data_IF_295222313759
#
_entry.id   IF_295222313759
#
_cell.length_a   1.000
_cell.length_b   1.000
_cell.length_c   1.000
_cell.angle_alpha   90.00
_cell.angle_beta   90.00
_cell.angle_gamma   90.00
#
_symmetry.space_group_name_H-M   'P 1'
#
loop_
_entity.id
_entity.type
_entity.pdbx_description
1 polymer ?
#
# COMPACT_ATOMS: atom_id res chain seq x y z
N UNK A 1 -24.40 6.05 -0.39
CA UNK A 1 -23.54 5.41 0.34
C UNK A 1 -21.75 5.66 0.41
N UNK A 2 -21.03 6.25 0.91
CA UNK A 2 -20.10 6.58 0.60
C UNK A 2 -18.82 5.51 0.15
N UNK A 3 -18.80 5.94 -0.96
CA UNK A 3 -17.62 4.64 -1.77
C UNK A 3 -16.66 4.68 -1.59
N UNK A 4 -15.90 5.81 -0.41
CA UNK A 4 -14.62 5.82 -0.41
C UNK A 4 -14.61 5.68 0.95
N UNK A 5 -13.28 4.71 1.87
CA UNK A 5 -13.42 4.18 2.73
C UNK A 5 -12.26 5.50 3.63
N UNK A 6 -11.45 5.91 3.00
CA UNK A 6 -10.47 7.11 3.32
C UNK A 6 -10.44 8.58 2.78
N UNK A 7 -10.71 9.39 2.69
CA UNK A 7 -10.48 10.82 1.62
C UNK A 7 -9.55 12.13 2.20
N UNK A 8 -8.56 12.51 0.94
CA UNK A 8 -7.77 13.73 1.67
C UNK A 8 -8.30 14.81 0.51
N UNK A 9 -8.54 15.99 1.21
CA UNK A 9 -9.16 17.38 0.27
C UNK A 9 -8.19 18.42 0.31
N UNK A 10 -7.39 18.84 -0.28
CA UNK A 10 -6.21 20.18 -0.30
C UNK A 10 -5.41 19.85 1.00
N UNK A 11 -4.72 18.65 1.31
CA UNK A 11 -3.84 18.31 1.93
C UNK A 11 -2.41 19.32 1.78
N UNK A 12 -1.63 19.96 2.85
CA UNK A 12 -0.86 20.43 3.00
C UNK A 12 0.03 20.31 3.85
N UNK A 13 1.26 20.18 3.85
CA UNK A 13 1.92 20.03 4.97
C UNK A 13 3.66 20.19 4.84
N UNK A 14 4.56 20.65 6.09
CA UNK A 14 5.62 21.15 5.77
C UNK A 14 6.36 20.81 7.01
N UNK A 15 7.38 20.59 7.04
CA UNK A 15 7.86 20.29 8.16
C UNK A 15 8.96 21.03 8.45
N UNK A 16 9.51 21.26 9.77
CA UNK A 16 10.23 22.43 10.73
C UNK A 16 11.33 23.29 9.83
N UNK A 17 11.86 22.47 8.51
CA UNK A 17 12.78 22.91 7.78
C UNK A 17 11.87 24.20 6.78
N UNK A 18 10.48 24.14 6.82
CA UNK A 18 9.24 24.97 6.01
C UNK A 18 9.79 24.59 4.80
N UNK A 19 9.93 23.02 4.40
CA UNK A 19 9.63 22.61 3.25
C UNK A 19 8.54 21.93 2.70
N UNK A 20 7.72 22.27 1.93
CA UNK A 20 6.29 21.91 1.68
C UNK A 20 6.60 20.36 1.48
N UNK A 21 6.25 19.39 2.36
CA UNK A 21 6.20 17.76 2.10
C UNK A 21 4.92 17.29 1.31
N UNK A 22 3.66 17.92 1.42
CA UNK A 22 2.44 18.23 0.81
C UNK A 22 2.21 19.38 0.11
N UNK A 23 1.55 19.27 -1.03
CA UNK A 23 1.09 20.75 -1.27
C UNK A 23 -0.10 20.23 -2.09
N UNK A 24 -1.13 20.71 -1.63
CA UNK A 24 -2.54 20.48 -1.74
C UNK A 24 -3.10 19.25 -2.29
N UNK A 25 -3.10 18.32 -1.84
CA UNK A 25 -2.74 16.93 -1.88
C UNK A 25 -4.31 16.29 -1.96
N UNK A 26 -5.12 15.99 -2.91
CA UNK A 26 -6.39 15.60 -3.01
C UNK A 26 -6.08 13.56 -3.20
N UNK A 27 -7.25 13.01 -2.94
CA UNK A 27 -6.64 11.42 -2.69
C UNK A 27 -7.60 11.21 -2.03
N UNK A 28 -8.28 9.76 -2.65
CA UNK A 28 -9.73 9.05 -2.63
C UNK A 28 -9.21 7.52 -2.29
N UNK A 29 -9.90 6.95 -1.83
CA UNK A 29 -9.49 5.74 -1.40
C UNK A 29 -10.76 4.28 -1.53
N UNK A 30 -11.38 4.06 -2.38
CA UNK A 30 -12.70 2.94 -2.80
C UNK A 30 -12.53 2.47 -1.66
N UNK A 31 -13.74 1.44 -1.17
CA UNK A 31 -13.93 0.67 0.08
C UNK A 31 -13.68 -0.95 -1.05
N UNK A 32 -12.52 -1.63 -0.40
CA UNK A 32 -12.34 -3.24 -0.22
C UNK A 32 -11.03 -3.17 -2.19
N UNK A 33 -10.67 -2.07 -1.91
CA UNK A 33 -9.88 -2.03 -3.50
C UNK A 33 -8.18 -1.81 -2.95
N UNK A 34 -7.59 -2.32 -3.79
CA UNK A 34 -6.38 -1.72 -4.01
C UNK A 34 -5.55 -1.03 -4.48
N UNK A 35 -5.09 -0.02 -3.70
CA UNK A 35 -4.69 1.37 -4.50
C UNK A 35 -2.97 1.17 -4.34
N UNK A 36 -2.35 1.73 -5.49
CA UNK A 36 -0.75 1.97 -5.27
C UNK A 36 -1.08 3.72 -4.91
N UNK A 37 0.15 4.16 -4.81
CA UNK A 37 0.68 5.40 -4.46
C UNK A 37 2.22 5.33 -4.87
N UNK A 38 2.22 5.79 -6.18
CA UNK A 38 3.41 5.74 -6.84
C UNK A 38 4.09 6.88 -6.93
N UNK A 39 5.40 7.06 -6.95
CA UNK A 39 6.85 7.97 -6.64
C UNK A 39 8.12 7.64 -6.23
N UNK A 40 8.74 8.29 -6.75
CA UNK A 40 10.21 8.64 -6.17
C UNK A 40 10.35 8.56 -4.28
N UNK A 41 11.75 8.51 -4.14
CA UNK A 41 11.76 8.52 -2.81
C UNK A 41 12.03 10.24 -2.74
N UNK A 42 11.36 11.34 -1.69
CA UNK A 42 11.33 12.34 -1.49
C UNK A 42 9.91 12.70 -2.12
N UNK A 43 8.87 11.93 -3.21
CA UNK A 43 7.61 12.45 -3.41
C UNK A 43 6.60 12.57 -2.86
N UNK A 44 6.54 12.67 -1.12
CA UNK A 44 5.66 12.69 -0.31
C UNK A 44 4.71 11.95 0.60
N UNK A 45 5.03 10.50 -0.55
CA UNK A 45 4.15 9.26 -0.03
C UNK A 45 4.21 9.18 1.84
N UNK A 46 5.53 8.60 2.74
CA UNK A 46 5.32 8.63 4.08
C UNK A 46 4.42 9.33 4.50
N UNK A 47 4.82 10.87 4.15
CA UNK A 47 3.93 12.04 4.79
C UNK A 47 2.90 11.91 4.55
N UNK A 48 2.70 11.83 3.29
CA UNK A 48 0.49 11.67 3.35
C UNK A 48 0.42 11.08 4.65
N UNK A 49 0.86 9.48 4.01
CA UNK A 49 0.18 8.26 5.23
C UNK A 49 0.21 8.58 6.54
N UNK A 50 1.37 9.20 7.42
CA UNK A 50 1.72 9.68 8.25
C UNK A 50 0.56 10.65 8.52
N UNK A 51 0.00 11.66 7.41
CA UNK A 51 -1.27 12.49 7.62
C UNK A 51 -2.89 12.13 7.67
N UNK A 52 -2.56 11.04 7.09
CA UNK A 52 -4.03 9.97 6.41
C UNK A 52 -4.34 9.17 7.88
N UNK A 53 -3.43 8.80 8.76
CA UNK A 53 -3.47 8.03 9.85
C UNK A 53 -3.51 9.24 11.51
N UNK A 54 -2.75 10.37 11.17
CA UNK A 54 -2.96 11.53 12.38
C UNK A 54 -1.92 11.10 13.18
N UNK A 55 -0.76 10.89 12.53
CA UNK A 55 0.59 10.70 13.37
C UNK A 55 1.11 12.44 13.10
N UNK A 56 1.07 12.67 12.15
CA UNK A 56 0.84 14.14 11.66
C UNK A 56 -0.62 14.95 11.26
N UNK A 57 -0.47 16.17 11.74
CA UNK A 57 -1.52 16.71 11.77
C UNK A 57 -1.47 17.87 10.00
N UNK A 58 -1.84 17.89 9.29
CA UNK A 58 -1.75 19.01 8.14
C UNK A 58 -1.67 20.51 8.54
N UNK A 59 -1.25 21.04 7.80
CA UNK A 59 -1.15 22.38 8.13
C UNK A 59 -2.56 22.93 7.42
N UNK A 60 -2.93 22.57 6.34
CA UNK A 60 -4.40 22.50 5.85
C UNK A 60 -4.85 21.58 5.19
N UNK A 61 -6.23 22.02 4.84
CA UNK A 61 -6.80 20.30 4.47
C UNK A 61 -7.49 19.63 5.04
N UNK A 62 -7.97 18.92 4.94
CA UNK A 62 -9.29 17.71 5.64
C UNK A 62 -9.42 16.33 5.10
N UNK A 63 -9.20 15.37 5.97
CA UNK A 63 -9.62 13.79 5.99
C UNK A 63 -10.56 13.72 6.60
N UNK A 64 -11.40 12.37 5.59
CA UNK A 64 -12.54 12.01 6.03
C UNK A 64 -12.72 10.66 6.21
N UNK A 65 -12.64 10.01 7.13
CA UNK A 65 -12.75 8.41 7.52
C UNK A 65 -14.14 7.89 7.17
N UNK A 66 -14.46 6.94 6.65
CA UNK A 66 -15.71 6.44 6.07
C UNK A 66 -17.04 7.30 5.82
N UNK A 67 -16.75 9.10 5.76
CA UNK A 67 -17.55 9.57 5.47
C UNK A 67 -17.78 11.00 6.28
N UNK A 68 -16.67 10.86 7.49
CA UNK A 68 -16.56 11.49 8.60
C UNK A 68 -15.31 12.19 8.84
N UNK A 69 -15.31 13.84 8.69
CA UNK A 69 -13.99 14.28 8.80
C UNK A 69 -13.39 13.78 10.21
N UNK A 70 -11.88 13.74 10.14
CA UNK A 70 -11.46 13.04 11.37
C UNK A 70 -11.00 14.28 11.74
N UNK A 71 -10.60 14.36 13.39
CA UNK A 71 -10.20 15.63 14.57
C UNK A 71 -8.83 14.89 14.75
N UNK A 72 -7.95 15.73 14.60
CA UNK A 72 -6.71 15.40 15.36
C UNK A 72 -6.33 15.58 16.86
N UNK A 73 -7.64 15.84 17.22
CA UNK A 73 -7.80 15.35 19.13
C UNK A 73 -6.87 14.14 19.17
N UNK A 74 -6.32 14.10 20.50
CA UNK A 74 -5.81 12.80 20.96
C UNK A 74 -6.75 11.46 21.37
N UNK A 75 -7.83 12.15 21.64
CA UNK A 75 -8.97 11.01 22.25
C UNK A 75 -9.89 10.42 20.62
N UNK A 76 -9.47 11.39 19.73
CA UNK A 76 -10.35 10.97 18.42
C UNK A 76 -9.59 10.34 17.39
N UNK A 77 -7.86 10.66 17.46
CA UNK A 77 -6.92 9.76 16.71
C UNK A 77 -6.68 8.16 17.27
N UNK A 78 -7.31 7.93 18.47
CA UNK A 78 -7.43 6.31 18.63
C UNK A 78 -8.23 5.45 17.72
N UNK A 79 -9.35 6.04 17.29
CA UNK A 79 -10.60 5.59 16.35
C UNK A 79 -9.87 5.86 15.00
N UNK A 80 -9.42 6.28 14.63
CA UNK A 80 -8.54 6.87 13.28
C UNK A 80 -7.79 5.67 12.54
N UNK A 81 -6.81 5.49 14.04
CA UNK A 81 -5.78 4.13 14.59
C UNK A 81 -6.36 2.88 14.02
N UNK A 82 -7.26 2.79 14.86
CA UNK A 82 -8.20 1.24 14.87
C UNK A 82 -8.68 1.07 13.68
N UNK A 83 -9.04 1.85 13.08
CA UNK A 83 -9.55 1.71 11.95
C UNK A 83 -8.41 1.90 10.13
N UNK A 84 -7.02 2.41 10.31
CA UNK A 84 -5.99 3.07 9.39
C UNK A 84 -5.21 2.18 10.14
N UNK A 85 -4.58 0.62 9.51
CA UNK A 85 -3.54 0.34 9.83
C UNK A 85 -2.53 0.65 8.93
N UNK A 86 -1.26 0.90 9.37
CA UNK A 86 0.13 1.68 8.48
C UNK A 86 1.22 0.10 8.71
N UNK A 87 1.89 -0.46 8.14
CA UNK A 87 2.66 -1.24 8.18
C UNK A 87 4.28 -0.35 7.36
N UNK A 88 5.60 -0.03 8.27
CA UNK A 88 6.56 0.44 7.50
C UNK A 88 7.07 -0.22 6.90
N UNK A 89 8.35 0.38 5.98
CA UNK A 89 9.20 -0.33 5.00
C UNK A 89 10.10 -1.13 5.83
N UNK A 90 10.92 -0.78 6.90
CA UNK A 90 11.33 -1.63 7.99
C UNK A 90 10.43 -1.72 8.67
N UNK A 91 10.98 -3.81 8.68
CA UNK A 91 9.52 -4.26 9.72
C UNK A 91 10.49 -3.85 11.68
N UNK A 92 11.86 -3.60 11.47
CA UNK A 92 12.15 -3.39 12.55
C UNK A 92 12.29 -1.96 13.54
N UNK A 93 11.74 -0.97 12.57
CA UNK A 93 11.00 0.26 12.96
C UNK A 93 9.32 -0.19 13.47
N UNK A 94 8.87 -1.31 13.42
CA UNK A 94 7.57 -1.54 13.76
C UNK A 94 7.68 -2.37 15.29
N UNK A 95 8.38 -3.63 14.69
CA UNK A 95 8.56 -4.50 15.84
C UNK A 95 9.51 -4.50 17.24
N UNK A 96 9.24 -4.28 18.36
CA UNK A 96 9.89 -4.20 19.67
C UNK A 96 9.58 -4.91 20.71
N UNK A 97 8.86 -6.03 20.72
CA UNK A 97 8.45 -6.58 22.07
C UNK A 97 8.87 -7.79 21.60
N UNK A 98 9.49 -8.53 23.33
CA UNK A 98 10.36 -9.85 23.16
C UNK A 98 10.18 -10.83 22.29
N UNK A 99 8.71 -11.14 22.02
CA UNK A 99 7.97 -12.18 20.89
C UNK A 99 6.89 -11.99 20.35
N UNK A 100 6.99 -12.48 19.25
CA UNK A 100 6.07 -12.54 18.36
C UNK A 100 4.70 -11.95 19.01
N UNK A 101 3.90 -13.11 19.95
CA UNK A 101 2.88 -13.10 20.34
C UNK A 101 3.01 -11.49 21.22
N UNK A 102 3.63 -11.70 22.22
CA UNK A 102 3.37 -10.00 22.72
C UNK A 102 3.51 -8.79 21.63
N UNK A 103 4.25 -8.76 20.45
CA UNK A 103 4.39 -8.04 19.53
C UNK A 103 2.93 -7.70 19.14
N UNK A 104 2.31 -8.33 18.43
CA UNK A 104 0.72 -9.10 17.47
C UNK A 104 -0.22 -7.73 18.58
N UNK A 105 -0.35 -8.81 20.06
CA UNK A 105 -1.01 -8.40 21.53
C UNK A 105 -1.12 -6.96 21.57
N UNK A 106 0.12 -6.28 21.57
CA UNK A 106 0.92 -4.78 21.86
C UNK A 106 -1.01 -3.74 21.83
N UNK A 107 -1.26 -4.03 20.37
CA UNK A 107 -2.22 -3.02 20.35
C UNK A 107 -3.45 -2.83 21.06
N UNK A 108 -3.77 -4.02 21.24
CA UNK A 108 -4.94 -4.10 21.97
C UNK A 108 -5.15 -4.27 23.67
N UNK A 109 -3.65 -4.65 23.98
CA UNK A 109 -3.56 -4.48 25.38
C UNK A 109 -3.27 -3.39 25.95
N UNK A 110 -2.89 -2.08 25.22
CA UNK A 110 -3.35 -0.93 25.40
C UNK A 110 -4.39 -0.40 25.41
N UNK A 111 -5.23 -0.52 24.55
CA UNK A 111 -6.54 -0.30 24.57
C UNK A 111 -7.94 -1.14 25.28
N UNK A 112 -6.98 -1.69 26.46
CA UNK A 112 -7.63 -2.50 27.91
C UNK A 112 -8.87 -3.60 27.52
N UNK A 113 -8.38 -3.59 26.26
CA UNK A 113 -9.65 -5.06 25.70
C UNK A 113 -9.51 -6.13 26.22
N UNK A 114 -10.33 -7.05 26.75
CA UNK A 114 -10.43 -8.56 27.52
C UNK A 114 -9.64 -9.39 27.07
N UNK A 115 -8.37 -9.98 27.87
CA UNK A 115 -7.99 -11.07 27.54
C UNK A 115 -8.16 -12.17 26.36
N UNK A 116 -9.24 -12.62 26.78
CA UNK A 116 -10.02 -14.02 25.86
C UNK A 116 -10.20 -13.30 24.20
N UNK A 117 -10.33 -11.73 24.09
CA UNK A 117 -10.82 -11.49 23.15
C UNK A 117 -9.19 -11.25 22.28
N UNK A 118 -8.19 -10.24 23.09
CA UNK A 118 -7.10 -10.05 22.58
C UNK A 118 -6.57 -11.43 21.89
N UNK A 119 -6.16 -13.08 22.58
CA UNK A 119 -6.03 -14.11 22.58
C UNK A 119 -6.94 -14.39 20.99
N UNK A 120 -8.19 -14.33 20.75
CA UNK A 120 -8.74 -15.28 19.96
C UNK A 120 -8.42 -14.08 18.57
N UNK A 121 -8.23 -12.59 18.91
CA UNK A 121 -8.00 -12.17 17.72
C UNK A 121 -6.57 -12.37 17.33
N UNK A 122 -5.33 -12.52 17.99
CA UNK A 122 -3.85 -13.13 17.82
C UNK A 122 -4.23 -14.23 17.32
N UNK A 123 -4.93 -15.26 17.66
CA UNK A 123 -5.08 -16.34 17.27
C UNK A 123 -5.54 -16.22 15.62
N UNK A 124 -6.62 -15.45 15.43
CA UNK A 124 -6.93 -15.22 13.93
C UNK A 124 -5.99 -14.89 12.73
N UNK A 125 -5.16 -13.58 13.87
CA UNK A 125 -4.16 -13.12 12.98
C UNK A 125 -2.84 -13.41 12.44
N UNK A 126 -2.49 -14.18 13.33
CA UNK A 126 -1.82 -15.60 13.13
C UNK A 126 -2.07 -16.36 11.98
N UNK A 127 -3.18 -17.37 12.65
CA UNK A 127 -3.42 -18.24 11.22
C UNK A 127 -3.65 -17.14 9.80
N UNK A 128 -4.19 -16.31 9.61
CA UNK A 128 -4.35 -15.60 8.42
C UNK A 128 -2.99 -15.18 7.50
N UNK A 129 -2.06 -14.83 8.38
CA UNK A 129 -0.42 -14.74 8.07
C UNK A 129 0.14 -15.70 7.92
N UNK A 130 0.01 -16.65 8.52
CA UNK A 130 0.75 -17.91 8.53
C UNK A 130 1.67 -17.89 9.45
N UNK A 131 2.23 -17.32 10.66
CA UNK A 131 3.19 -17.25 11.57
C UNK A 131 2.97 -18.40 12.52
N UNK A 132 1.88 -19.29 12.24
CA UNK A 132 1.82 -20.10 13.88
C UNK A 132 3.16 -20.45 14.28
N UNK A 133 4.00 -21.11 13.59
CA UNK A 133 5.24 -21.38 13.63
C UNK A 133 6.05 -20.55 14.31
N UNK A 134 5.80 -19.47 14.29
CA UNK A 134 6.70 -18.29 14.83
C UNK A 134 6.15 -17.13 15.88
N UNK A 135 5.16 -17.86 16.70
CA UNK A 135 4.53 -17.53 17.60
C UNK A 135 4.66 -17.18 19.18
N UNK A 136 6.06 -18.30 19.52
CA UNK A 136 6.50 -17.92 20.64
C UNK A 136 8.16 -17.83 20.24
N UNK A 137 8.44 -17.57 19.21
CA UNK A 137 9.68 -16.68 19.20
C UNK A 137 10.50 -15.12 19.23
N UNK A 138 11.35 -15.03 20.02
CA UNK A 138 11.93 -13.44 19.80
C UNK A 138 11.59 -12.98 18.61
N UNK A 139 10.87 -11.72 18.90
CA UNK A 139 10.95 -10.60 17.37
C UNK A 139 12.55 -10.57 16.57
N UNK A 140 13.19 -10.02 16.99
CA UNK A 140 14.83 -10.25 16.32
C UNK A 140 15.88 -11.33 16.08
N UNK A 141 14.87 -12.80 16.68
CA UNK A 141 15.33 -13.88 15.75
C UNK A 141 14.96 -14.50 14.42
N UNK A 142 13.52 -13.81 13.84
CA UNK A 142 13.27 -13.61 12.44
C UNK A 142 13.90 -12.88 11.17
N UNK A 143 13.74 -13.82 10.38
CA UNK A 143 14.19 -13.67 9.01
C UNK A 143 13.26 -11.91 8.73
N UNK A 144 14.15 -11.25 7.49
CA UNK A 144 13.45 -9.77 7.19
C UNK A 144 11.55 -9.83 6.47
N UNK A 145 11.56 -11.41 5.63
CA UNK A 145 10.35 -11.92 5.42
C UNK A 145 9.04 -12.06 6.58
N UNK A 146 10.06 -12.84 7.57
CA UNK A 146 8.90 -13.19 8.58
C UNK A 146 8.75 -11.80 9.72
N UNK A 147 9.58 -11.24 9.86
CA UNK A 147 9.46 -9.89 10.27
C UNK A 147 8.24 -8.95 9.64
N UNK A 148 7.99 -9.18 8.43
CA UNK A 148 6.86 -8.54 7.68
C UNK A 148 5.69 -9.17 8.01
N UNK A 149 5.94 -10.25 7.89
CA UNK A 149 4.97 -11.06 8.49
C UNK A 149 3.62 -10.83 9.40
N UNK A 150 4.89 -11.11 10.43
CA UNK A 150 4.69 -10.38 11.93
C UNK A 150 4.12 -8.70 11.75
N UNK A 151 4.55 -7.83 11.34
CA UNK A 151 4.13 -6.28 10.97
C UNK A 151 2.92 -6.19 10.52
N UNK A 152 2.53 -6.96 9.69
CA UNK A 152 1.34 -7.14 8.58
C UNK A 152 0.33 -7.85 10.10
N UNK A 153 0.80 -8.72 10.55
CA UNK A 153 -0.26 -9.20 11.96
C UNK A 153 -0.50 -8.74 13.10
N UNK A 154 0.39 -7.83 13.40
CA UNK A 154 0.20 -6.71 14.35
C UNK A 154 -0.89 -5.33 13.84
N UNK A 155 -0.96 -5.62 12.57
CA UNK A 155 -1.97 -4.31 11.94
C UNK A 155 -3.19 -5.04 11.99
N UNK A 156 -3.43 -6.04 11.45
CA UNK A 156 -4.05 -7.26 11.64
C UNK A 156 -5.17 -7.48 12.37
N UNK A 157 -4.64 -7.40 13.39
CA UNK A 157 -5.20 -7.69 14.88
C UNK A 157 -6.22 -6.87 15.47
N UNK A 158 -5.81 -5.49 15.11
CA UNK A 158 -7.14 -4.50 14.81
C UNK A 158 -8.25 -4.95 14.48
N UNK A 159 -8.05 -5.43 13.17
CA UNK A 159 -9.57 -5.47 12.36
C UNK A 159 -9.52 -4.11 11.87
N UNK A 160 -8.58 -3.41 10.99
CA UNK A 160 -8.40 -2.21 10.14
C UNK A 160 -9.71 -2.13 8.98
N UNK A 161 -10.26 -1.25 8.64
CA UNK A 161 -11.18 -0.68 7.54
C UNK A 161 -9.91 -0.57 6.22
N UNK A 162 -9.01 -0.40 6.55
CA UNK A 162 -7.57 0.32 5.28
C UNK A 162 -6.40 -0.36 6.14
N UNK A 163 -5.85 -0.93 5.13
CA UNK A 163 -4.18 -0.99 5.75
C UNK A 163 -3.46 -0.20 4.80
N UNK A 164 -2.38 0.62 4.97
CA UNK A 164 -1.02 1.28 4.23
C UNK A 164 -0.16 0.62 4.31
N UNK A 165 0.29 0.11 3.23
CA UNK A 165 1.95 -0.60 3.10
C UNK A 165 2.81 -0.21 2.50
N UNK A 166 4.08 0.43 3.62
CA UNK A 166 4.74 1.33 2.46
C UNK A 166 6.08 0.61 2.26
N UNK A 167 6.64 0.39 0.54
CA UNK A 167 7.32 -0.47 0.11
C UNK A 167 7.29 -2.36 0.82
N UNK A 168 5.95 -2.73 0.71
CA UNK A 168 6.05 -4.22 1.31
C UNK A 168 6.97 -4.84 0.34
N UNK A 169 7.47 -4.74 -0.56
CA UNK A 169 8.16 -5.85 -1.15
C UNK A 169 9.95 -5.81 -1.25
N UNK A 170 9.77 -4.54 -0.97
CA UNK A 170 11.28 -3.87 -0.51
C UNK A 170 11.96 -4.85 0.31
N UNK A 171 13.28 -5.19 -0.26
CA UNK A 171 14.12 -5.99 1.17
C UNK A 171 13.68 -7.69 0.83
N UNK A 172 12.94 -7.99 -0.02
CA UNK A 172 12.56 -9.65 -0.03
C UNK A 172 13.14 -10.18 -1.35
N UNK A 173 13.19 -11.38 -1.76
CA UNK A 173 13.40 -12.38 -2.87
C UNK A 173 12.14 -12.24 -3.19
N UNK A 174 12.45 -12.70 -4.49
CA UNK A 174 11.14 -12.44 -5.53
C UNK A 174 10.15 -13.53 -4.92
N UNK A 175 10.20 -14.68 -3.68
CA UNK A 175 9.80 -15.52 -3.35
C UNK A 175 8.46 -15.23 -2.31
N UNK A 176 9.41 -13.95 -1.58
CA UNK A 176 8.97 -13.30 -0.24
C UNK A 176 7.90 -12.57 -1.03
N UNK A 177 8.32 -11.87 -2.00
CA UNK A 177 7.25 -10.69 -2.29
C UNK A 177 6.41 -11.11 -2.75
N UNK A 178 5.84 -12.28 -3.29
CA UNK A 178 4.91 -12.98 -4.17
C UNK A 178 3.98 -13.16 -3.38
N UNK A 179 4.47 -13.88 -2.39
CA UNK A 179 3.73 -14.43 -0.74
C UNK A 179 3.19 -13.06 -0.08
N UNK A 180 3.99 -12.05 -0.09
CA UNK A 180 3.09 -10.84 1.07
C UNK A 180 2.40 -10.30 -0.12
N UNK A 181 2.30 -9.98 -1.25
CA UNK A 181 1.33 -9.66 -2.52
C UNK A 181 0.41 -11.15 -2.43
N UNK A 182 0.26 -11.89 -2.14
CA UNK A 182 -0.68 -12.86 -1.88
C UNK A 182 -1.93 -12.77 -0.95
N UNK A 183 -0.81 -12.67 0.05
CA UNK A 183 -1.45 -12.37 1.34
C UNK A 183 -2.38 -11.24 2.07
N UNK A 184 -1.52 -10.06 0.87
CA UNK A 184 -2.30 -9.09 0.91
C UNK A 184 -4.08 -9.18 0.09
N UNK A 185 -3.69 -9.47 -1.01
CA UNK A 185 -4.80 -9.86 -1.73
C UNK A 185 -6.17 -10.89 -1.17
N UNK A 186 -5.20 -11.70 -0.40
CA UNK A 186 -5.95 -12.65 0.23
C UNK A 186 -7.12 -12.08 1.63
N UNK A 187 -6.30 -11.08 2.43
CA UNK A 187 -7.08 -9.97 3.26
C UNK A 187 -7.84 -9.48 2.97
N UNK A 188 -7.57 -8.48 1.15
CA UNK A 188 -8.38 -7.68 0.71
C UNK A 188 -9.69 -8.28 0.26
N UNK A 189 -9.59 -9.79 -0.16
CA UNK A 189 -10.73 -10.41 -0.62
C UNK A 189 -11.28 -10.61 0.66
N UNK A 190 -11.20 -11.49 1.55
CA UNK A 190 -11.54 -12.19 2.49
C UNK A 190 -12.47 -11.33 3.20
N UNK A 191 -11.61 -10.14 4.26
CA UNK A 191 -12.22 -9.18 4.79
C UNK A 191 -12.86 -7.96 4.52
N UNK A 192 -12.75 -8.05 3.06
CA UNK A 192 -13.24 -7.01 2.21
C UNK A 192 -12.37 -5.53 2.87
N UNK A 193 -10.80 -5.40 3.28
CA UNK A 193 -10.23 -4.67 3.68
C UNK A 193 -9.61 -3.72 2.56
N UNK A 194 -9.49 -2.69 2.59
CA UNK A 194 -8.73 -1.79 1.37
C UNK A 194 -7.78 -1.65 1.59
N UNK A 195 -6.51 -1.81 0.70
CA UNK A 195 -5.04 -2.42 0.94
C UNK A 195 -4.67 -0.83 -0.19
N UNK A 196 -3.62 -0.40 0.54
CA UNK A 196 -2.93 0.80 -0.18
C UNK A 196 -1.62 0.51 -0.16
N UNK A 197 -0.51 0.42 -0.71
CA UNK A 197 0.81 0.03 -1.39
C UNK A 197 1.34 1.10 -2.10
N UNK A 198 2.26 2.23 -1.36
CA UNK A 198 3.19 2.88 -1.70
C UNK A 198 4.46 1.69 -2.84
N UNK A 199 4.62 1.96 -3.43
CA UNK A 199 5.84 1.68 -4.15
C UNK A 199 6.78 2.53 -5.24
N UNK A 200 7.61 2.37 -5.98
CA UNK A 200 8.18 2.64 -6.61
C UNK A 200 8.26 1.62 -7.83
N UNK A 201 8.29 0.16 -7.68
CA UNK A 201 8.25 -1.19 -8.29
C UNK A 201 6.86 -1.33 -9.14
N UNK A 202 7.46 -0.65 -10.51
CA UNK A 202 6.27 -0.69 -11.58
C UNK A 202 5.41 -2.00 -11.93
N UNK A 203 6.11 -3.38 -11.76
CA UNK A 203 6.01 -4.39 -12.25
C UNK A 203 4.60 -4.75 -11.34
N UNK A 204 4.87 -4.51 -10.17
CA UNK A 204 3.60 -5.59 -9.41
C UNK A 204 2.20 -4.63 -9.70
N UNK A 205 2.34 -2.96 -10.33
CA UNK A 205 0.75 -2.39 -9.86
C UNK A 205 -0.28 -2.85 -10.96
N UNK A 206 0.67 -4.10 -12.26
CA UNK A 206 -0.67 -3.87 -13.40
C UNK A 206 -1.27 -5.63 -12.86
N UNK A 207 -0.57 -6.57 -11.77
CA UNK A 207 -0.50 -7.67 -10.79
C UNK A 207 -2.06 -7.06 -9.68
N UNK A 208 -1.61 -6.28 -8.93
CA UNK A 208 -1.88 -5.96 -7.73
C UNK A 208 -3.03 -5.15 -7.67
N UNK A 209 -2.68 -3.85 -8.31
CA UNK A 209 -3.80 -2.38 -7.97
C UNK A 209 -5.04 -2.72 -9.13
N UNK A 210 -5.92 -1.79 -8.16
CA UNK A 210 -6.76 -1.71 -9.04
C UNK A 210 -7.17 -0.52 -9.98
N UNK A 211 -6.34 0.64 -9.34
CA UNK A 211 -6.30 2.12 -9.17
C UNK A 211 -4.60 2.86 -8.78
N UNK A 212 -4.24 3.89 -9.02
CA UNK A 212 -3.31 4.06 -8.57
C UNK A 212 -3.43 6.03 -8.94
N UNK A 213 -2.93 6.05 -7.91
CA UNK A 213 -1.69 7.34 -7.46
C UNK A 213 -0.40 7.88 -8.24
N UNK A 214 -0.23 9.08 -8.78
CA UNK A 214 1.83 8.84 -9.10
C UNK A 214 1.75 10.49 -8.22
N UNK A 215 2.74 10.43 -7.47
CA UNK A 215 3.25 11.48 -6.58
C UNK A 215 4.67 11.89 -7.20
N UNK A 216 4.39 13.39 -7.44
CA UNK A 216 6.44 14.00 -7.23
C UNK A 216 5.84 15.14 -6.39
N UNK A 217 7.17 15.59 -5.66
CA UNK A 217 7.20 16.86 -5.37
C UNK A 217 6.01 17.25 -4.34
N UNK A 218 5.17 16.24 -3.88
CA UNK A 218 4.58 16.46 -2.54
C UNK A 218 3.22 16.92 -3.40
N UNK A 219 2.55 16.38 -4.68
CA UNK A 219 1.45 16.24 -5.37
C UNK A 219 1.06 15.44 -5.65
N UNK A 220 -0.32 14.88 -6.42
CA UNK A 220 -0.55 14.30 -7.09
C UNK A 220 -0.66 14.86 -8.63
N UNK A 221 0.10 14.01 -9.64
CA UNK A 221 0.15 14.85 -10.57
C UNK A 221 -0.43 13.37 -11.19
N UNK A 222 -0.45 12.83 -10.91
CA UNK A 222 -1.63 11.21 -12.34
C UNK A 222 -2.51 10.39 -11.57
N UNK A 223 -3.52 10.51 -12.11
CA UNK A 223 -4.45 9.23 -11.25
C UNK A 223 -5.27 8.10 -12.70
N UNK A 224 -5.59 7.40 -11.97
CA UNK A 224 -6.39 6.28 -12.69
C UNK A 224 -6.06 4.57 -12.90
N UNK A 225 -6.48 3.97 -13.63
CA UNK A 225 -6.71 2.24 -13.94
C UNK A 225 -4.59 2.38 -13.89
N UNK A 226 -4.01 1.15 -14.05
CA UNK A 226 -3.11 0.90 -14.44
C UNK A 226 -2.89 0.95 -15.72
N UNK A 227 -3.86 0.53 -16.34
CA UNK A 227 -4.21 0.60 -17.82
C UNK A 227 -3.92 2.11 -18.67
N UNK A 228 -4.22 2.95 -17.72
CA UNK A 228 -4.59 4.43 -18.31
C UNK A 228 -3.21 4.51 -17.85
N UNK A 229 -2.74 4.75 -16.99
CA UNK A 229 -1.38 5.29 -16.55
C UNK A 229 -0.51 4.76 -17.61
N UNK A 230 -0.23 3.22 -17.76
CA UNK A 230 0.51 2.57 -18.89
C UNK A 230 0.36 3.55 -20.45
N UNK A 231 -1.06 3.93 -20.94
CA UNK A 231 -1.29 4.57 -21.48
C UNK A 231 -0.79 6.41 -22.07
N UNK A 232 -0.15 6.40 -20.96
CA UNK A 232 0.37 8.34 -21.27
C UNK A 232 1.93 7.38 -20.56
N UNK A 233 3.23 6.90 -21.49
CA UNK A 233 4.29 6.37 -20.89
C UNK A 233 5.00 8.25 -21.02
N UNK A 234 5.08 8.72 -21.55
CA UNK A 234 5.78 9.95 -21.57
C UNK A 234 5.48 11.29 -20.08
N UNK A 235 3.98 11.12 -19.30
CA UNK A 235 3.57 11.32 -18.31
C UNK A 235 4.11 10.79 -17.16
N UNK A 236 4.70 9.44 -16.97
CA UNK A 236 5.03 8.58 -16.09
C UNK A 236 6.73 8.90 -15.94
N UNK A 237 7.55 8.92 -17.12
CA UNK A 237 8.93 9.68 -17.28
C UNK A 237 9.09 10.85 -16.82
N UNK A 238 7.86 11.82 -17.16
CA UNK A 238 7.95 13.53 -16.52
C UNK A 238 7.70 13.10 -14.71
N UNK A 239 7.30 11.90 -14.89
CA UNK A 239 7.33 11.80 -13.10
C UNK A 239 8.44 10.47 -12.52
N UNK A 240 9.01 10.72 -12.98
CA UNK A 240 10.55 9.52 -12.72
C UNK A 240 10.04 8.74 -12.42
N UNK A 241 9.26 8.05 -13.13
CA UNK A 241 8.43 6.70 -12.73
C UNK A 241 8.73 5.81 -14.81
N UNK A 242 9.57 4.49 -14.44
CA UNK A 242 9.61 4.27 -15.53
C UNK A 242 8.07 2.74 -15.71
N UNK A 243 7.67 2.80 -16.91
CA UNK A 243 6.64 1.77 -17.65
C UNK A 243 7.13 0.05 -17.17
N UNK A 244 6.19 -0.55 -16.45
CA UNK A 244 6.31 -2.20 -16.14
C UNK A 244 7.29 -2.66 -17.31
N UNK A 245 7.93 -3.66 -17.05
CA UNK A 245 9.32 -4.11 -18.12
C UNK A 245 8.24 -4.57 -19.14
N UNK A 246 7.56 -5.32 -19.42
CA UNK A 246 6.42 -5.77 -20.37
C UNK A 246 6.03 -4.77 -21.03
N UNK A 247 5.46 -3.88 -20.46
CA UNK A 247 4.80 -2.57 -21.24
C UNK A 247 5.73 -1.68 -21.82
N UNK A 248 7.07 -1.46 -21.16
CA UNK A 248 7.91 -0.66 -22.30
C UNK A 248 8.34 -1.85 -23.51
N UNK A 249 8.54 -3.16 -23.13
CA UNK A 249 8.30 -3.75 -24.35
C UNK A 249 7.57 -3.62 -25.41
N UNK A 250 6.26 -3.59 -25.17
CA UNK A 250 5.52 -3.23 -26.06
C UNK A 250 5.46 -1.62 -26.62
N UNK A 251 5.67 -0.95 -25.85
CA UNK A 251 5.59 0.02 -26.45
C UNK A 251 6.60 0.37 -27.20
N UNK A 252 7.81 -0.46 -27.62
CA UNK A 252 9.14 -0.34 -28.23
C UNK A 252 8.36 -1.10 -29.77
N UNK A 253 8.25 -2.43 -29.37
CA UNK A 253 7.18 -3.32 -30.80
C UNK A 253 6.81 -2.34 -31.17
N UNK A 254 5.63 -1.69 -30.89
CA UNK A 254 4.71 -0.56 -31.05
C UNK A 254 5.41 0.60 -32.30
N UNK A 255 6.24 1.25 -31.36
CA UNK A 255 6.43 2.21 -31.55
C UNK A 255 7.78 2.64 -32.49
N UNK A 256 8.86 1.54 -32.60
CA UNK A 256 10.00 1.47 -33.30
C UNK A 256 10.03 0.16 -34.22
N UNK A 257 9.47 -0.95 -34.26
CA UNK A 257 8.96 -2.27 -35.01
C UNK A 257 7.71 -2.24 -35.53
N UNK A 258 6.77 -0.65 -35.25
CA UNK A 258 5.41 -0.66 -35.86
C UNK A 258 4.56 -1.93 -35.89
N UNK A 259 4.98 -2.88 -35.05
CA UNK A 259 3.93 -4.10 -35.21
C UNK A 259 2.68 -3.64 -34.16
N UNK A 260 1.30 -4.24 -34.64
CA UNK A 260 0.45 -4.09 -34.34
C UNK A 260 0.07 -4.81 -32.96
N UNK A 261 0.63 -3.96 -31.44
CA UNK A 261 0.19 -4.89 -30.41
C UNK A 261 -0.23 -3.80 -29.53
N UNK A 262 -0.90 -3.82 -28.54
CA UNK A 262 -1.21 -3.11 -27.43
C UNK A 262 -0.36 -2.84 -26.29
N UNK A 263 0.33 -1.02 -26.56
CA UNK A 263 0.82 -1.10 -25.77
C UNK A 263 0.92 -0.81 -24.29
N UNK A 264 -0.35 -0.57 -24.01
CA UNK A 264 -0.66 -1.29 -22.83
C UNK A 264 -1.25 -2.36 -21.63
N UNK A 265 -0.59 -3.35 -22.50
CA UNK A 265 -0.29 -5.06 -22.05
C UNK A 265 1.38 -4.62 -21.06
N UNK A 266 1.12 -5.02 -19.59
CA UNK A 266 1.66 -4.90 -18.67
C UNK A 266 2.30 -5.84 -18.19
N UNK A 267 1.28 -6.77 -18.41
CA UNK A 267 1.70 -8.53 -17.73
C UNK A 267 2.57 -9.36 -18.90
N UNK A 268 3.25 -10.36 -18.05
CA UNK A 268 3.60 -11.44 -18.79
C UNK A 268 2.68 -12.40 -19.62
N UNK A 269 1.73 -11.81 -19.04
CA UNK A 269 0.86 -13.35 -19.81
C UNK A 269 0.13 -12.43 -21.20
N UNK A 270 -0.27 -11.17 -20.78
CA UNK A 270 -1.42 -10.02 -21.50
C UNK A 270 -0.08 -9.85 -22.85
N UNK A 271 1.56 -9.74 -22.84
CA UNK A 271 2.58 -9.55 -23.45
C UNK A 271 2.50 -10.73 -24.39
N UNK A 272 2.18 -11.98 -23.71
CA UNK A 272 2.56 -13.00 -24.53
C UNK A 272 0.99 -13.86 -25.36
N UNK A 273 -0.22 -13.11 -24.89
CA UNK A 273 -1.48 -13.24 -26.00
C UNK A 273 -1.20 -12.21 -26.72
N UNK A 274 -0.62 -10.84 -26.84
CA UNK A 274 -0.33 -9.82 -27.66
C UNK A 274 0.86 -10.94 -28.99
N UNK A 275 2.16 -11.22 -28.60
CA UNK A 275 2.82 -11.75 -29.54
C UNK A 275 1.97 -13.01 -30.17
N UNK A 276 1.73 -13.86 -29.27
CA UNK A 276 0.53 -14.65 -30.30
C UNK A 276 -0.66 -14.42 -31.57
N UNK A 277 -1.36 -13.31 -30.58
CA UNK A 277 -2.11 -13.13 -32.00
C UNK A 277 -0.93 -12.62 -33.40
N UNK A 278 -0.04 -12.15 -32.55
CA UNK A 278 0.66 -11.50 -34.25
C UNK A 278 1.06 -12.85 -35.08
N UNK A 279 1.83 -13.79 -34.24
CA UNK A 279 2.00 -15.01 -35.22
C UNK A 279 1.05 -16.16 -35.54
N UNK A 280 -0.50 -15.85 -35.44
CA UNK A 280 -1.53 -16.18 -36.11
C UNK A 280 -2.16 -15.41 -36.94
N UNK A 281 -2.08 -14.50 -37.73
CA UNK A 281 -2.01 -13.66 -38.28
C UNK A 281 -1.14 -14.04 -39.81
N UNK A 282 -0.50 -14.81 -39.58
CA UNK A 282 0.20 -15.95 -41.16
C UNK A 282 -0.81 -16.89 -41.39
#
# INVERSE_FOLDING_TARGET
>A
MNQNILEAKGLSYSYEDGKPALDNVSISFPKGKCIAVLGGNGAGKSTLFLNLNGVLTPDSGEVWLDGEKISYRKKDLFRVREKIGIVFQDPNDQLFSASVRKDISFGMVNLGLPKEEVERRVEKAVRETGIGALSDRPTHALSFGQKKRVAIAGVLVMDPKLIILDEPTAGLDPEGADEILSLLRKIQRERGTTIVVATHEMDIVPLFCDYAYVMNDGRVTLSGTPKELFAAPQKLRENHLRLPRIAHLMEVLKKQDHLPVDPTAATVSEGRQAVKKLLRKD
#
